data_IF_864672767924
#
_entry.id   IF_864672767924
#
_cell.length_a   1.000
_cell.length_b   1.000
_cell.length_c   1.000
_cell.angle_alpha   90.00
_cell.angle_beta   90.00
_cell.angle_gamma   90.00
#
_symmetry.space_group_name_H-M   'P 1'
#
loop_
_entity.id
_entity.type
_entity.pdbx_description
1 polymer ?
#
# COMPACT_ATOMS: atom_id res chain seq x y z
N UNK A 1 -11.29 5.89 -11.25
CA UNK A 1 -11.92 6.70 -10.36
C UNK A 1 -12.96 5.84 -9.10
N UNK A 2 -13.45 4.85 -9.84
CA UNK A 2 -14.58 4.23 -9.02
C UNK A 2 -14.29 3.95 -7.25
N UNK A 3 -13.12 3.64 -7.23
CA UNK A 3 -11.94 2.58 -6.13
C UNK A 3 -11.75 4.15 -5.08
N UNK A 4 -11.73 5.81 -5.96
CA UNK A 4 -10.93 6.76 -5.02
C UNK A 4 -11.70 6.67 -3.47
N UNK A 5 -13.10 6.59 -3.33
CA UNK A 5 -13.58 6.60 -1.71
C UNK A 5 -12.85 5.55 -0.74
N UNK A 6 -12.78 3.84 -1.68
CA UNK A 6 -12.20 3.28 -0.82
C UNK A 6 -10.65 3.30 -0.71
N UNK A 7 -9.86 3.85 -1.30
CA UNK A 7 -8.53 3.85 -1.30
C UNK A 7 -8.34 5.33 -0.32
N UNK A 8 -8.96 6.35 -0.04
CA UNK A 8 -9.38 7.57 0.60
C UNK A 8 -9.50 6.71 1.96
N UNK A 9 -10.72 5.43 2.33
CA UNK A 9 -10.81 5.90 3.73
C UNK A 9 -9.70 4.52 4.36
N UNK A 10 -8.92 3.85 3.58
CA UNK A 10 -7.84 3.06 3.69
C UNK A 10 -6.54 3.92 4.09
N UNK A 11 -6.38 4.77 3.36
CA UNK A 11 -5.75 6.23 3.81
C UNK A 11 -5.54 7.02 4.81
N UNK A 12 -6.30 7.08 5.47
CA UNK A 12 -7.19 7.92 6.34
C UNK A 12 -7.48 7.35 7.76
N UNK A 13 -7.74 5.67 8.03
CA UNK A 13 -7.87 4.82 8.86
C UNK A 13 -6.69 5.51 9.85
N UNK A 14 -7.32 5.45 10.74
CA UNK A 14 -6.33 6.12 12.06
C UNK A 14 -5.57 5.17 12.18
N UNK A 15 -5.26 3.90 12.23
CA UNK A 15 -4.04 2.73 12.21
C UNK A 15 -3.02 2.62 10.97
N UNK A 16 -3.92 2.70 9.84
CA UNK A 16 -3.10 2.77 8.61
C UNK A 16 -1.78 4.30 9.04
N UNK A 17 -2.61 5.55 9.12
CA UNK A 17 -1.74 6.87 9.32
C UNK A 17 -0.85 6.77 10.68
N UNK A 18 -0.91 6.10 11.48
CA UNK A 18 -0.04 6.20 12.45
C UNK A 18 1.42 4.61 12.21
N UNK A 19 0.94 4.06 11.35
CA UNK A 19 2.02 3.21 10.52
C UNK A 19 2.22 3.44 9.13
N UNK A 20 1.93 4.68 8.65
CA UNK A 20 2.43 5.14 7.34
C UNK A 20 3.76 6.43 7.57
N UNK A 21 4.60 6.87 6.75
CA UNK A 21 5.86 7.44 6.71
C UNK A 21 5.10 8.80 7.05
N UNK A 22 4.23 9.32 6.29
CA UNK A 22 3.36 10.14 6.56
C UNK A 22 2.16 10.47 7.25
N UNK A 23 2.00 10.83 8.25
CA UNK A 23 1.03 10.56 9.68
C UNK A 23 -0.25 11.14 9.46
N UNK A 24 -0.23 12.17 8.31
CA UNK A 24 -1.55 13.40 8.08
C UNK A 24 -2.30 13.11 7.87
N UNK A 25 -3.73 13.89 7.98
CA UNK A 25 -5.21 12.83 7.24
C UNK A 25 -4.84 13.92 6.13
N UNK A 26 -5.11 13.26 5.11
CA UNK A 26 -5.69 13.81 3.60
C UNK A 26 -6.96 14.35 3.61
N UNK A 27 -7.06 15.40 3.00
CA UNK A 27 -8.87 15.68 2.75
C UNK A 27 -8.89 15.34 1.22
N UNK A 28 -10.33 14.80 0.92
CA UNK A 28 -10.67 14.56 -0.32
C UNK A 28 -10.09 14.92 -1.38
N UNK A 29 -10.19 16.59 -1.84
CA UNK A 29 -9.88 17.01 -2.76
C UNK A 29 -8.38 16.84 -3.11
N UNK A 30 -7.25 16.83 -2.78
CA UNK A 30 -6.14 16.32 -2.40
C UNK A 30 -5.77 14.84 -2.70
N UNK A 31 -6.58 14.32 -2.10
CA UNK A 31 -6.62 12.51 -2.63
C UNK A 31 -7.28 12.25 -3.66
N UNK A 32 -8.21 12.67 -4.27
CA UNK A 32 -8.79 12.76 -5.43
C UNK A 32 -7.91 13.49 -6.75
N UNK A 33 -6.88 14.24 -6.30
CA UNK A 33 -5.87 14.93 -7.37
C UNK A 33 -5.01 14.61 -7.67
N UNK A 34 -4.87 13.79 -6.44
CA UNK A 34 -3.32 12.59 -6.17
C UNK A 34 -3.27 11.44 -6.95
N UNK A 35 -5.10 10.62 -7.17
CA UNK A 35 -5.23 10.03 -7.28
C UNK A 35 -5.29 10.00 -9.04
N UNK A 36 -5.96 10.96 -9.95
CA UNK A 36 -6.21 11.61 -10.84
C UNK A 36 -4.68 11.43 -11.43
N UNK A 37 -3.65 12.55 -10.99
CA UNK A 37 -2.40 12.20 -11.17
C UNK A 37 -1.20 10.91 -11.65
N UNK A 38 -1.90 10.10 -11.00
CA UNK A 38 -1.46 9.16 -10.40
C UNK A 38 -1.85 8.21 -11.68
N UNK A 39 -3.18 7.77 -12.03
CA UNK A 39 -3.94 7.47 -13.08
C UNK A 39 -3.63 8.01 -14.43
N UNK A 40 -3.33 9.22 -14.74
CA UNK A 40 -2.68 9.97 -15.43
C UNK A 40 -1.49 9.40 -16.00
N UNK A 41 -0.76 8.78 -15.73
CA UNK A 41 0.47 8.33 -16.12
C UNK A 41 0.58 7.28 -16.76
N UNK A 42 1.38 7.25 -17.94
CA UNK A 42 1.46 5.87 -19.00
C UNK A 42 1.94 4.58 -18.27
N UNK A 43 2.09 4.45 -16.93
CA UNK A 43 2.30 2.88 -16.19
C UNK A 43 1.73 3.23 -14.65
N UNK A 44 0.74 3.46 -14.25
CA UNK A 44 0.10 3.87 -12.81
C UNK A 44 0.67 2.82 -12.04
N UNK A 45 0.83 1.87 -12.02
CA UNK A 45 1.73 0.64 -11.29
C UNK A 45 0.30 1.10 -9.88
N UNK A 46 -0.18 1.20 -9.70
CA UNK A 46 -0.94 1.05 -8.86
C UNK A 46 -2.35 0.38 -8.44
N UNK A 47 -2.19 -1.18 -7.22
CA UNK A 47 -2.93 -1.79 -7.53
C UNK A 47 -3.64 -2.13 -6.70
N UNK A 48 -5.38 -3.25 -6.50
CA UNK A 48 -5.92 -3.08 -5.63
C UNK A 48 -5.70 -4.51 -5.57
N UNK A 49 -5.68 -5.37 -4.10
CA UNK A 49 -5.27 -6.50 -4.26
C UNK A 49 -7.22 -7.18 -3.66
N UNK A 50 -7.53 -8.32 -4.36
CA UNK A 50 -8.76 -8.66 -4.09
C UNK A 50 -8.72 -10.28 -3.60
N UNK A 51 -10.07 -10.69 -2.90
CA UNK A 51 -10.35 -12.18 -2.56
C UNK A 51 -11.49 -12.21 -3.17
N UNK A 52 -12.09 -13.34 -3.33
CA UNK A 52 -13.37 -13.46 -4.02
C UNK A 52 -14.28 -12.38 -4.35
N UNK A 53 -13.89 -11.07 -4.95
CA UNK A 53 -13.90 -9.94 -5.49
C UNK A 53 -14.30 -9.22 -4.23
N UNK A 54 -13.51 -9.09 -2.92
CA UNK A 54 -13.61 -8.59 -2.10
C UNK A 54 -12.02 -7.62 -2.17
N UNK A 55 -12.23 -6.30 -2.12
CA UNK A 55 -10.83 -5.37 -2.04
C UNK A 55 -10.00 -5.77 -0.31
N UNK A 56 -9.31 -6.28 -0.63
CA UNK A 56 -8.15 -6.42 0.65
C UNK A 56 -6.95 -5.56 1.08
N UNK A 57 -6.92 -5.12 -0.01
CA UNK A 57 -5.24 -3.94 0.27
C UNK A 57 -4.68 -3.32 -1.07
N UNK A 58 -4.27 -2.44 -0.83
CA UNK A 58 -3.62 -1.95 -2.23
C UNK A 58 -2.05 -1.54 -2.07
N UNK A 59 -1.43 -2.26 -3.18
CA UNK A 59 -0.06 -1.48 -3.46
C UNK A 59 0.06 -0.22 -4.50
N UNK A 60 1.53 0.26 -4.47
CA UNK A 60 1.97 0.98 -5.48
C UNK A 60 3.29 0.61 -5.73
N UNK A 61 3.73 0.55 -6.89
CA UNK A 61 5.23 0.82 -7.20
C UNK A 61 5.82 2.37 -7.53
N UNK A 62 6.94 3.05 -7.06
CA UNK A 62 7.41 4.24 -7.52
C UNK A 62 9.38 3.77 -7.73
N UNK A 63 9.17 3.49 -9.29
CA UNK A 63 10.56 3.14 -9.26
C UNK A 63 11.41 1.74 -8.88
N UNK A 64 12.18 1.69 -8.02
CA UNK A 64 12.53 0.32 -7.61
C UNK A 64 11.96 0.23 -5.90
N UNK A 65 10.71 1.47 -5.28
CA UNK A 65 10.36 1.51 -4.43
C UNK A 65 8.36 0.93 -4.44
N UNK A 66 8.45 0.28 -2.94
CA UNK A 66 6.62 -0.45 -2.87
C UNK A 66 6.72 0.32 -1.54
N UNK A 67 5.13 0.81 -1.49
CA UNK A 67 3.97 1.17 -0.83
C UNK A 67 2.88 0.54 -0.97
N UNK A 68 2.16 -0.07 0.10
CA UNK A 68 0.92 -0.72 0.63
C UNK A 68 0.06 -0.68 1.70
N UNK A 69 -0.27 -0.98 1.66
CA UNK A 69 -1.90 -0.68 2.65
C UNK A 69 -2.44 -2.13 2.70
N UNK A 70 -2.97 -2.68 3.91
CA UNK A 70 -4.12 -3.81 3.80
C UNK A 70 -5.27 -3.06 4.39
N UNK A 71 -6.49 -3.65 4.01
CA UNK A 71 -7.98 -2.74 4.44
C UNK A 71 -7.97 -3.44 6.04
N UNK A 72 -8.56 -2.22 6.57
CA UNK A 72 -8.67 -2.33 7.83
C UNK A 72 -9.63 -3.56 8.43
N UNK A 73 -10.87 -4.21 7.92
CA UNK A 73 -11.42 -5.28 8.11
C UNK A 73 -10.41 -6.86 7.47
N UNK A 74 -9.04 -6.62 6.95
CA UNK A 74 -8.10 -8.20 6.36
C UNK A 74 -6.86 -7.77 7.45
N UNK A 75 -6.61 -6.63 8.45
CA UNK A 75 -5.55 -7.02 9.01
C UNK A 75 -5.49 -8.57 9.65
N UNK A 76 -4.09 -8.63 10.47
CA UNK A 76 -3.76 -9.72 10.76
C UNK A 76 -4.10 -11.25 10.07
N UNK A 77 -4.65 -11.23 8.80
CA UNK A 77 -4.90 -12.55 8.16
C UNK A 77 -3.93 -12.87 7.24
N UNK A 78 -2.55 -12.48 7.22
CA UNK A 78 -1.60 -12.60 6.61
C UNK A 78 -1.51 -12.02 5.11
N UNK A 79 -2.41 -11.08 4.50
CA UNK A 79 -2.75 -10.67 3.21
C UNK A 79 -1.83 -9.57 3.09
N UNK A 80 -0.66 -8.97 3.20
CA UNK A 80 0.39 -8.15 3.08
C UNK A 80 1.10 -9.08 2.56
N UNK A 81 1.99 -10.00 3.28
CA UNK A 81 2.84 -10.80 2.79
C UNK A 81 2.49 -11.33 1.36
N UNK A 82 1.28 -11.91 1.36
CA UNK A 82 0.52 -12.60 -0.01
C UNK A 82 0.24 -11.68 -1.31
N UNK A 83 0.06 -10.38 -0.77
CA UNK A 83 -0.28 -9.28 -1.42
C UNK A 83 1.89 -8.95 -2.22
N UNK A 84 2.66 -8.97 -1.54
CA UNK A 84 3.76 -8.67 -1.46
C UNK A 84 4.33 -9.78 -2.42
N UNK A 85 4.31 -11.01 -2.10
CA UNK A 85 4.63 -11.71 -3.09
C UNK A 85 4.30 -11.84 -4.43
N UNK A 86 3.33 -11.43 -4.52
CA UNK A 86 2.82 -11.56 -5.79
C UNK A 86 3.28 -10.33 -6.80
N UNK A 87 3.38 -9.32 -6.11
CA UNK A 87 4.48 -7.96 -6.49
C UNK A 87 6.22 -8.41 -6.29
N UNK A 88 6.65 -9.09 -5.44
CA UNK A 88 7.63 -9.14 -6.18
C UNK A 88 7.55 -10.34 -7.38
N UNK A 89 6.87 -10.93 -7.63
CA UNK A 89 6.62 -12.16 -8.91
C UNK A 89 6.68 -11.45 -10.07
N UNK A 90 6.04 -10.19 -10.29
CA UNK A 90 5.33 -9.19 -11.41
C UNK A 90 6.28 -7.96 -11.56
N UNK A 91 6.79 -7.51 -10.12
CA UNK A 91 7.74 -6.54 -10.59
C UNK A 91 9.76 -6.75 -10.10
N UNK A 92 9.43 -7.80 -9.67
CA UNK A 92 10.90 -8.16 -9.35
C UNK A 92 10.80 -7.48 -7.43
N UNK A 93 12.45 -7.68 -6.96
CA UNK A 93 12.66 -7.39 -5.50
C UNK A 93 12.21 -5.58 -5.74
N UNK A 94 12.08 -5.02 -4.12
CA UNK A 94 11.71 -3.62 -4.64
C UNK A 94 11.68 -3.19 -2.77
N UNK A 95 12.02 -1.63 -2.48
CA UNK A 95 12.76 -1.39 -1.34
C UNK A 95 11.29 -0.60 -0.67
N UNK A 96 11.02 -1.72 0.48
CA UNK A 96 10.30 -0.67 1.35
C UNK A 96 10.55 0.13 2.30
N UNK A 97 10.36 1.46 1.68
CA UNK A 97 10.37 2.66 3.77
C UNK A 97 8.99 2.20 4.42
N UNK A 98 9.71 2.40 5.46
CA UNK A 98 8.83 1.81 6.89
C UNK A 98 9.19 2.10 7.83
N UNK A 99 8.23 3.17 8.50
CA UNK A 99 8.62 3.91 9.52
C UNK A 99 8.92 3.09 10.87
N UNK A 100 9.99 3.49 11.61
CA UNK A 100 10.43 2.85 12.77
C UNK A 100 9.44 1.93 13.67
N UNK A 101 8.58 2.04 13.80
CA UNK A 101 7.96 1.48 14.91
C UNK A 101 6.68 0.25 14.10
N UNK A 102 6.61 0.12 12.66
CA UNK A 102 5.49 -0.34 11.62
C UNK A 102 6.62 -1.93 11.34
N UNK A 103 6.74 -2.54 12.72
CA UNK A 103 7.77 -3.43 12.60
C UNK A 103 6.33 -5.09 12.03
N UNK A 104 5.20 -4.80 11.98
CA UNK A 104 4.26 -5.85 11.49
C UNK A 104 4.68 -5.28 9.70
N UNK A 105 4.83 -4.76 9.16
CA UNK A 105 4.72 -4.35 8.09
C UNK A 105 6.46 -4.57 6.76
N UNK A 106 7.52 -4.11 7.92
CA UNK A 106 9.10 -4.44 7.76
C UNK A 106 8.99 -6.03 7.20
N UNK A 107 8.38 -7.14 8.76
CA UNK A 107 8.91 -8.27 8.64
C UNK A 107 7.68 -8.82 7.52
N UNK A 108 6.88 -8.46 6.74
CA UNK A 108 6.05 -8.69 5.75
C UNK A 108 6.79 -8.18 4.65
N UNK A 109 7.29 -7.34 4.50
CA UNK A 109 8.30 -7.36 3.36
C UNK A 109 9.38 -7.62 3.02
N UNK A 110 10.09 -7.87 3.93
CA UNK A 110 11.49 -8.84 4.33
C UNK A 110 11.18 -10.69 3.85
N UNK A 111 9.74 -11.15 4.51
CA UNK A 111 9.56 -12.37 4.43
C UNK A 111 8.94 -12.07 3.33
N UNK A 112 8.42 -11.12 2.41
CA UNK A 112 8.21 -11.83 0.90
C UNK A 112 9.40 -11.66 -0.33
N UNK A 113 10.69 -11.30 0.32
CA UNK A 113 11.83 -11.11 -0.20
C UNK A 113 12.05 -9.54 -0.85
N UNK A 114 11.51 -8.56 -0.23
CA UNK A 114 11.85 -6.93 -0.22
C UNK A 114 13.07 -6.18 0.48
N UNK A 115 13.82 -5.47 0.08
CA UNK A 115 14.34 -4.84 1.12
C UNK A 115 13.59 -3.82 1.98
N UNK A 116 14.16 -3.72 3.51
CA UNK A 116 13.26 -2.92 4.49
C UNK A 116 14.77 -1.65 4.49
N UNK A 117 13.93 -0.01 4.40
CA UNK A 117 14.82 0.51 5.16
C UNK A 117 13.69 1.25 5.74
N UNK A 118 14.34 1.70 6.96
CA UNK A 118 13.81 1.88 8.38
C UNK A 118 14.03 3.75 8.22
N UNK A 119 12.85 4.30 8.54
CA UNK A 119 12.24 6.10 8.71
C UNK A 119 12.38 6.49 10.17
#
# INVERSE_FOLDING_TARGET
MEDARLLFSWRNDPLTRRMSINSDTVDWDTHRSWLERRLGRADPLLHIAEIEGHCVGTFRIDGDEISYTVAPDFRGKGIALKMLILARQMFGPKLARIARDNVPSARAAEKAGHTVAWL
#
